data_IF_062660448259
#
_entry.id   IF_062660448259
#
_cell.length_a   1.000
_cell.length_b   1.000
_cell.length_c   1.000
_cell.angle_alpha   90.00
_cell.angle_beta   90.00
_cell.angle_gamma   90.00
#
_symmetry.space_group_name_H-M   'P 1'
#
loop_
_entity.id
_entity.type
_entity.pdbx_description
1 polymer ?
#
# COMPACT_ATOMS: atom_id res chain seq x y z
N UNK A 1 16.39 0.12 -29.44
CA UNK A 1 16.21 -1.15 -29.02
C UNK A 1 16.38 -1.10 -27.36
N UNK A 2 17.23 -1.67 -26.76
CA UNK A 2 17.41 -2.04 -25.04
C UNK A 2 17.05 -0.66 -24.35
N UNK A 3 16.61 0.34 -24.44
CA UNK A 3 16.02 1.47 -23.82
C UNK A 3 14.58 1.27 -23.62
N UNK A 4 14.52 1.30 -24.86
CA UNK A 4 12.47 0.50 -25.52
C UNK A 4 11.76 -0.23 -24.51
N UNK A 5 13.16 -1.32 -24.84
CA UNK A 5 12.76 -2.59 -24.32
C UNK A 5 12.08 -2.62 -22.51
N UNK A 6 13.15 -1.54 -22.16
CA UNK A 6 13.08 -1.77 -20.90
C UNK A 6 11.93 -0.72 -20.42
N UNK A 7 11.73 0.53 -20.92
CA UNK A 7 10.79 1.06 -20.64
C UNK A 7 8.93 -0.27 -20.83
N UNK A 8 8.93 -0.94 -21.95
CA UNK A 8 8.19 -1.77 -22.27
C UNK A 8 8.07 -2.45 -21.20
N UNK A 9 9.30 -3.04 -20.51
CA UNK A 9 8.80 -4.27 -19.35
C UNK A 9 8.58 -3.40 -18.22
N UNK A 10 9.12 -1.85 -17.58
CA UNK A 10 8.18 -1.48 -17.16
C UNK A 10 7.15 -0.97 -16.91
N UNK A 11 6.73 -0.39 -17.72
CA UNK A 11 4.81 -0.46 -18.55
C UNK A 11 4.47 -1.58 -18.04
N UNK A 12 4.55 -2.89 -18.51
CA UNK A 12 3.80 -4.41 -18.04
C UNK A 12 4.19 -4.35 -16.39
N UNK A 13 5.62 -4.24 -15.71
CA UNK A 13 4.88 -4.20 -14.24
C UNK A 13 4.32 -3.07 -13.46
N UNK A 14 4.25 -2.28 -14.27
CA UNK A 14 2.94 -0.54 -13.44
C UNK A 14 1.52 -1.27 -13.73
N UNK A 15 1.19 -2.18 -14.66
CA UNK A 15 -0.08 -2.73 -14.93
C UNK A 15 -0.35 -3.88 -14.14
N UNK A 16 0.99 -4.85 -13.64
CA UNK A 16 0.88 -5.79 -13.29
C UNK A 16 1.01 -5.46 -11.55
N UNK A 17 1.52 -4.11 -11.21
CA UNK A 17 1.37 -4.26 -9.67
C UNK A 17 0.01 -3.68 -9.53
N UNK A 18 -0.71 -2.85 -10.74
CA UNK A 18 -2.08 -2.45 -10.15
C UNK A 18 -3.31 -3.71 -10.47
N UNK A 19 -3.14 -3.97 -11.01
CA UNK A 19 -3.87 -5.62 -10.81
C UNK A 19 -3.80 -5.83 -9.80
N UNK A 20 -2.53 -6.39 -9.46
CA UNK A 20 -1.96 -6.85 -7.56
C UNK A 20 -2.99 -6.16 -6.76
N UNK A 21 -2.52 -4.69 -6.91
CA UNK A 21 -3.17 -4.09 -5.58
C UNK A 21 -4.74 -3.97 -5.48
N UNK A 22 -5.36 -3.98 -6.79
CA UNK A 22 -7.28 -3.84 -6.89
C UNK A 22 -7.17 -5.68 -6.17
N UNK A 23 -6.55 -6.82 -6.47
CA UNK A 23 -6.74 -7.90 -5.60
C UNK A 23 -6.51 -8.16 -4.73
N UNK A 24 -6.28 -6.83 -4.10
CA UNK A 24 -5.12 -7.07 -2.44
C UNK A 24 -3.83 -7.92 -2.49
N UNK A 25 -3.06 -8.58 -3.20
CA UNK A 25 -2.12 -9.65 -3.54
C UNK A 25 -1.06 -8.87 -2.80
N UNK A 26 -0.55 -8.07 -1.82
CA UNK A 26 0.50 -7.64 -1.65
C UNK A 26 1.42 -8.21 -1.53
N UNK A 27 1.54 -9.46 -1.03
CA UNK A 27 2.78 -10.02 -1.45
C UNK A 27 3.37 -10.45 -2.46
N UNK A 28 2.95 -10.18 -3.54
CA UNK A 28 3.46 -10.57 -5.13
C UNK A 28 3.81 -9.07 -5.69
N UNK A 29 3.33 -7.85 -4.61
CA UNK A 29 3.80 -6.75 -5.10
C UNK A 29 5.34 -6.01 -5.02
N UNK A 30 5.69 -7.01 -3.88
CA UNK A 30 6.98 -6.35 -3.56
C UNK A 30 7.53 -7.31 -4.24
N UNK A 31 7.47 -8.05 -5.16
CA UNK A 31 8.37 -8.99 -6.35
C UNK A 31 8.21 -7.92 -7.45
N UNK A 32 7.44 -7.36 -7.76
CA UNK A 32 6.97 -6.18 -8.89
C UNK A 32 8.32 -4.85 -8.41
N UNK A 33 7.77 -4.38 -7.16
CA UNK A 33 9.05 -3.53 -6.71
C UNK A 33 10.67 -3.66 -7.06
N UNK A 34 11.00 -5.07 -6.77
CA UNK A 34 11.75 -5.42 -7.04
C UNK A 34 12.24 -4.96 -8.67
N UNK A 35 11.81 -5.62 -9.62
CA UNK A 35 12.06 -5.39 -10.77
C UNK A 35 11.71 -4.57 -11.11
N UNK A 36 11.30 -3.46 -11.03
CA UNK A 36 10.69 -2.00 -11.18
C UNK A 36 11.84 -1.39 -11.05
N UNK A 37 12.77 -1.89 -9.50
CA UNK A 37 13.97 -0.88 -8.90
C UNK A 37 14.95 -1.54 -9.84
N UNK A 38 15.69 -2.50 -10.43
CA UNK A 38 16.38 -3.33 -11.30
C UNK A 38 16.63 -2.48 -12.78
N UNK A 39 14.96 -2.37 -13.49
CA UNK A 39 14.89 -1.82 -14.82
C UNK A 39 15.44 -0.25 -14.53
N UNK A 40 14.93 0.26 -13.26
CA UNK A 40 15.28 1.62 -12.94
C UNK A 40 16.94 1.89 -13.04
N UNK A 41 17.23 1.22 -12.22
CA UNK A 41 19.14 1.34 -12.42
C UNK A 41 19.57 1.00 -13.57
N UNK A 42 18.76 0.04 -14.56
CA UNK A 42 19.61 0.35 -16.27
C UNK A 42 19.14 1.42 -17.17
N UNK A 43 17.87 1.92 -16.65
CA UNK A 43 17.62 2.79 -17.82
C UNK A 43 18.41 4.46 -16.85
N UNK A 44 18.57 4.34 -15.64
CA UNK A 44 19.77 5.51 -15.18
C UNK A 44 21.67 4.95 -16.17
N UNK A 45 22.02 4.06 -15.68
CA UNK A 45 23.39 3.47 -16.85
C UNK A 45 23.04 3.72 -17.97
N UNK A 46 21.64 3.72 -18.71
CA UNK A 46 21.67 4.09 -19.72
C UNK A 46 22.18 5.47 -19.97
N UNK A 47 21.31 6.17 -19.18
CA UNK A 47 21.01 8.09 -19.14
C UNK A 47 22.36 8.70 -18.81
N UNK A 48 22.95 7.84 -17.91
CA UNK A 48 24.14 8.78 -17.69
C UNK A 48 25.67 8.57 -18.66
N UNK A 49 25.52 7.24 -19.45
CA UNK A 49 26.26 6.78 -20.46
C UNK A 49 26.26 7.70 -21.44
N UNK A 50 24.77 7.80 -22.02
CA UNK A 50 24.29 9.19 -23.07
C UNK A 50 24.24 10.86 -22.55
N UNK A 51 24.34 10.87 -21.35
CA UNK A 51 23.92 12.09 -20.64
C UNK A 51 22.65 12.30 -20.63
N UNK A 52 21.05 11.76 -21.56
CA UNK A 52 20.24 12.29 -21.73
C UNK A 52 19.14 10.74 -22.04
N UNK A 53 18.00 10.84 -21.78
CA UNK A 53 16.84 9.92 -22.53
C UNK A 53 16.88 10.19 -23.90
N UNK A 54 16.28 9.20 -25.14
CA UNK A 54 16.16 9.55 -26.16
C UNK A 54 14.69 10.88 -25.90
N UNK A 55 14.79 12.04 -27.13
CA UNK A 55 13.44 12.74 -27.12
C UNK A 55 11.96 12.06 -26.87
N UNK A 56 11.91 10.62 -27.95
CA UNK A 56 10.89 9.93 -27.65
C UNK A 56 10.54 9.31 -26.66
N UNK A 57 11.82 8.87 -25.89
CA UNK A 57 11.47 8.02 -24.09
C UNK A 57 11.05 8.98 -23.40
N UNK A 58 11.01 10.56 -23.45
CA UNK A 58 10.31 11.29 -22.56
C UNK A 58 8.98 11.69 -22.12
N UNK A 59 8.20 11.10 -23.45
CA UNK A 59 6.74 10.85 -23.66
C UNK A 59 6.31 9.77 -22.51
N UNK A 60 7.55 8.61 -23.16
CA UNK A 60 6.96 7.45 -22.41
C UNK A 60 7.07 7.58 -20.66
N UNK A 61 8.41 8.14 -20.06
CA UNK A 61 8.47 8.66 -18.97
C UNK A 61 7.40 9.31 -18.16
N UNK A 62 7.10 10.21 -18.86
CA UNK A 62 5.56 10.84 -18.51
C UNK A 62 4.65 10.33 -18.66
N UNK A 63 3.96 9.48 -19.10
CA UNK A 63 3.37 8.20 -18.98
C UNK A 63 3.01 6.73 -18.09
N UNK A 64 4.59 6.65 -17.72
CA UNK A 64 5.10 5.82 -16.84
C UNK A 64 4.59 6.39 -15.42
N UNK A 65 5.36 7.69 -15.44
CA UNK A 65 5.29 8.52 -14.00
C UNK A 65 3.78 8.34 -13.56
N UNK A 66 2.86 9.00 -14.19
CA UNK A 66 1.53 9.12 -14.45
C UNK A 66 0.60 7.44 -13.84
N UNK A 67 1.05 6.27 -14.89
CA UNK A 67 0.88 4.91 -14.19
C UNK A 67 1.21 4.95 -12.76
N UNK A 68 2.43 4.89 -12.04
CA UNK A 68 2.50 4.88 -11.08
C UNK A 68 2.08 5.47 -10.37
N UNK A 69 2.15 7.39 -10.51
CA UNK A 69 1.09 8.08 -9.20
C UNK A 69 -0.04 7.19 -9.17
N UNK A 70 -0.75 6.91 -10.05
CA UNK A 70 -2.44 6.51 -10.07
C UNK A 70 -2.14 4.69 -9.30
N UNK A 71 -1.53 4.24 -9.47
CA UNK A 71 -0.69 2.77 -7.95
C UNK A 71 -0.80 3.28 -6.90
N UNK A 72 0.17 4.46 -6.96
CA UNK A 72 0.12 5.06 -5.19
C UNK A 72 -1.38 5.77 -4.62
N UNK A 73 -2.22 6.16 -5.69
CA UNK A 73 -3.19 6.67 -5.11
C UNK A 73 -4.03 5.42 -4.51
N UNK A 74 -4.12 4.26 -5.16
CA UNK A 74 -4.80 2.98 -5.08
C UNK A 74 -4.27 2.70 -3.79
N UNK A 75 -2.85 2.34 -3.46
CA UNK A 75 -2.36 2.12 -2.07
C UNK A 75 -3.01 3.41 -0.99
N UNK A 76 -2.56 4.49 -1.37
CA UNK A 76 -3.11 5.29 -0.34
C UNK A 76 -4.81 5.34 -0.22
N UNK A 77 -5.29 5.18 -0.78
CA UNK A 77 -7.04 4.68 -0.27
C UNK A 77 -7.18 3.80 0.59
N UNK A 78 -6.19 2.27 0.16
CA UNK A 78 -6.58 1.08 1.13
C UNK A 78 -5.51 1.36 2.22
N UNK A 79 -4.46 2.39 2.49
CA UNK A 79 -4.49 2.78 3.86
C UNK A 79 -5.23 3.61 4.73
N UNK A 80 -5.88 4.18 3.98
CA UNK A 80 -6.75 5.59 4.86
C UNK A 80 -7.80 4.09 4.88
N UNK A 81 -8.31 3.17 4.37
CA UNK A 81 -9.14 2.16 4.97
C UNK A 81 -9.11 1.25 5.88
N UNK A 82 -7.69 0.85 5.94
CA UNK A 82 -7.35 0.09 6.95
C UNK A 82 -7.57 1.20 8.01
N UNK A 83 -6.66 2.36 8.21
CA UNK A 83 -6.73 3.19 9.24
C UNK A 83 -7.84 3.21 10.11
N UNK A 84 -9.13 3.38 9.17
CA UNK A 84 -10.28 3.71 9.95
C UNK A 84 -11.22 2.22 10.12
N UNK A 85 -10.66 0.85 10.37
CA UNK A 85 -10.84 -0.37 10.21
C UNK A 85 -9.85 -0.79 11.60
N UNK A 86 -9.18 0.11 11.85
CA UNK A 86 -8.22 -0.02 12.85
C UNK A 86 -8.90 0.69 14.22
N UNK A 87 -9.31 2.14 13.75
CA UNK A 87 -9.87 2.80 14.78
C UNK A 87 -11.48 2.47 15.31
N UNK A 88 -12.36 1.83 14.23
CA UNK A 88 -13.52 1.45 14.73
C UNK A 88 -13.55 -0.13 15.36
N UNK A 89 -12.35 -0.49 15.66
CA UNK A 89 -11.93 -2.07 15.94
C UNK A 89 -11.74 -1.48 17.46
N UNK A 90 -10.82 -0.52 17.61
CA UNK A 90 -10.16 -0.10 18.86
C UNK A 90 -11.16 0.60 19.87
N UNK A 91 -12.16 1.05 19.32
CA UNK A 91 -13.73 1.80 19.83
C UNK A 91 -14.59 0.45 20.42
N UNK A 92 -14.68 -0.08 19.83
CA UNK A 92 -15.35 -1.77 20.20
C UNK A 92 -14.80 -2.58 21.32
N UNK A 93 -13.60 -2.47 20.91
CA UNK A 93 -12.47 -3.05 22.58
C UNK A 93 -12.67 -1.97 23.68
N UNK A 94 -12.73 -0.61 23.47
CA UNK A 94 -12.84 0.28 24.32
C UNK A 94 -14.73 -0.12 25.31
N UNK A 95 -15.28 0.34 24.45
CA UNK A 95 -16.63 -0.08 24.56
C UNK A 95 -17.30 -1.62 25.04
N UNK A 96 -16.68 -2.60 24.87
CA UNK A 96 -16.13 -3.90 25.30
C UNK A 96 -16.11 -4.14 26.92
N UNK A 97 -14.48 -2.96 27.03
CA UNK A 97 -14.09 -3.05 28.37
C UNK A 97 -15.05 -2.27 29.71
N UNK A 98 -15.55 -1.30 28.73
CA UNK A 98 -16.04 -0.16 29.84
C UNK A 98 -17.31 -1.25 30.20
N UNK A 99 -18.36 -1.85 29.68
CA UNK A 99 -19.25 -2.72 29.76
C UNK A 99 -19.06 -3.82 30.93
N UNK A 100 -17.57 -4.77 30.42
CA UNK A 100 -17.29 -5.59 31.72
C UNK A 100 -16.87 -5.15 32.95
N UNK A 101 -16.03 -3.99 32.88
CA UNK A 101 -15.86 -3.05 34.72
C UNK A 101 -17.27 -2.59 34.83
N UNK A 102 -18.25 -1.82 33.99
CA UNK A 102 -19.06 -1.41 35.08
C UNK A 102 -19.83 -2.99 35.48
N UNK A 103 -20.33 -4.00 35.12
CA UNK A 103 -20.49 -5.30 35.32
C UNK A 103 -19.93 -6.10 36.39
N UNK A 104 -18.90 -6.20 36.52
CA UNK A 104 -18.17 -6.28 37.56
C UNK A 104 -17.88 -5.42 38.72
N UNK A 105 -18.49 -4.23 38.82
CA UNK A 105 -18.58 -3.28 39.79
C UNK A 105 -19.92 -3.51 40.07
N UNK A 106 -20.84 -3.63 39.59
CA UNK A 106 -22.29 -4.18 39.62
C UNK A 106 -22.61 -5.67 40.82
N UNK A 107 -21.55 -6.62 40.55
CA UNK A 107 -21.68 -8.13 40.77
C UNK A 107 -20.82 -7.91 42.35
N UNK A 108 -19.85 -7.46 42.19
CA UNK A 108 -19.18 -6.89 43.96
C UNK A 108 -20.24 -6.33 44.54
N UNK A 109 -20.96 -5.18 44.01
CA UNK A 109 -21.84 -4.45 45.41
C UNK A 109 -22.95 -5.51 45.80
N UNK A 110 -23.45 -6.02 44.70
CA UNK A 110 -24.55 -7.42 45.11
C UNK A 110 -23.90 -8.57 46.28
N UNK A 111 -23.08 -8.62 45.75
CA UNK A 111 -21.90 -9.56 46.55
C UNK A 111 -21.77 -9.06 48.24
N UNK A 112 -21.50 -7.68 48.02
CA UNK A 112 -21.10 -7.14 49.62
C UNK A 112 -22.40 -7.37 50.08
N UNK A 113 -23.69 -6.79 49.48
CA UNK A 113 -24.97 -6.48 50.19
C UNK A 113 -25.72 -7.76 50.94
N UNK A 114 -25.33 -8.76 49.95
CA UNK A 114 -25.65 -10.38 50.70
C UNK A 114 -24.76 -10.54 51.69
N UNK A 115 -23.64 -10.12 52.39
CA UNK A 115 -23.19 -10.60 53.04
C UNK A 115 -23.02 -9.90 54.76
N UNK A 116 -23.70 -8.84 54.35
CA UNK A 116 -24.33 -8.06 55.58
C UNK A 116 -25.62 -7.31 56.19
#
# INVERSE_FOLDING_TARGET
MKEELLFDKFRKLLLKERELLKENRLSEVDSVIKEKSLIIRELDDIKAKRGQFKPESLDILNELKRLQGENIEILNKEIERVKQDLKNLRFEEDSKREYLQSNLVEDKKRILDQNT
#
